data_IF_803857572257
#
_entry.id   IF_803857572257
#
_cell.length_a   1.000
_cell.length_b   1.000
_cell.length_c   1.000
_cell.angle_alpha   90.00
_cell.angle_beta   90.00
_cell.angle_gamma   90.00
#
_symmetry.space_group_name_H-M   'P 1'
#
loop_
_entity.id
_entity.type
_entity.pdbx_description
1 polymer ?
#
# COMPACT_ATOMS: atom_id res chain seq x y z
N UNK A 1 -18.15 -46.46 -24.04
CA UNK A 1 -19.34 -45.91 -23.94
C UNK A 1 -19.32 -44.49 -23.97
N UNK A 2 -19.06 -43.81 -24.74
CA UNK A 2 -20.28 -42.87 -24.56
C UNK A 2 -20.33 -41.93 -24.08
N UNK A 3 -19.95 -40.53 -24.61
CA UNK A 3 -19.94 -39.61 -25.55
C UNK A 3 -21.11 -38.47 -25.08
N UNK A 4 -21.48 -37.42 -25.27
CA UNK A 4 -22.59 -36.45 -25.15
C UNK A 4 -22.70 -35.57 -23.70
N UNK A 5 -23.03 -34.60 -23.57
CA UNK A 5 -23.20 -33.53 -24.51
C UNK A 5 -23.33 -31.88 -23.33
N UNK A 6 -22.30 -30.98 -24.01
CA UNK A 6 -22.31 -29.56 -24.14
C UNK A 6 -24.14 -28.81 -23.96
N UNK A 7 -24.64 -28.11 -23.33
CA UNK A 7 -25.16 -27.39 -22.95
C UNK A 7 -24.69 -25.89 -22.81
N UNK A 8 -24.61 -25.16 -23.85
CA UNK A 8 -24.13 -24.15 -23.54
C UNK A 8 -25.61 -23.13 -24.34
N UNK A 9 -25.88 -22.29 -23.04
CA UNK A 9 -27.19 -21.33 -23.12
C UNK A 9 -26.80 -19.72 -23.35
N UNK A 10 -27.12 -19.67 -24.50
CA UNK A 10 -27.35 -18.39 -25.28
C UNK A 10 -27.79 -17.13 -24.95
N UNK A 11 -27.67 -16.15 -24.07
CA UNK A 11 -28.58 -14.72 -24.28
C UNK A 11 -28.55 -14.19 -25.38
N UNK A 12 -29.39 -13.85 -25.93
CA UNK A 12 -29.80 -12.91 -27.49
C UNK A 12 -29.07 -11.57 -27.18
N UNK A 13 -28.58 -11.48 -27.69
CA UNK A 13 -28.13 -9.64 -28.80
C UNK A 13 -29.19 -8.77 -28.49
N UNK A 14 -29.25 -8.10 -28.02
CA UNK A 14 -29.67 -6.76 -27.73
C UNK A 14 -29.49 -5.61 -28.12
N UNK A 15 -29.69 -5.03 -29.35
CA UNK A 15 -29.55 -4.12 -30.36
C UNK A 15 -28.52 -2.67 -29.71
N UNK A 16 -27.71 -2.40 -30.67
CA UNK A 16 -26.51 -1.38 -31.00
C UNK A 16 -27.39 0.00 -30.71
N UNK A 17 -26.94 1.11 -29.85
CA UNK A 17 -26.68 2.38 -30.02
C UNK A 17 -26.26 3.38 -30.19
N UNK A 18 -25.34 2.84 -31.01
CA UNK A 18 -23.75 4.58 -31.20
C UNK A 18 -25.10 5.75 -31.67
N UNK A 19 -24.56 6.19 -30.48
CA UNK A 19 -24.73 8.08 -30.91
C UNK A 19 -23.25 8.61 -31.15
N UNK A 20 -23.27 8.71 -32.34
CA UNK A 20 -22.35 9.62 -33.34
C UNK A 20 -22.49 11.24 -32.93
N UNK A 21 -21.74 12.16 -32.23
CA UNK A 21 -21.61 13.38 -32.43
C UNK A 21 -20.38 13.35 -32.83
N UNK A 22 -20.24 14.01 -34.10
CA UNK A 22 -19.37 14.68 -34.69
C UNK A 22 -20.14 15.84 -35.76
N UNK A 23 -19.09 16.94 -34.97
CA UNK A 23 -18.91 18.10 -35.93
C UNK A 23 -18.39 19.09 -34.77
N UNK A 24 -16.67 19.55 -35.09
CA UNK A 24 -15.78 20.62 -35.60
C UNK A 24 -16.38 21.92 -34.63
N UNK A 25 -15.25 22.50 -34.03
CA UNK A 25 -14.41 23.66 -34.27
C UNK A 25 -13.20 23.26 -34.45
N UNK A 26 -12.29 24.12 -35.26
CA UNK A 26 -11.13 24.38 -35.12
C UNK A 26 -10.54 25.53 -35.60
N UNK A 27 -9.90 26.37 -34.46
CA UNK A 27 -9.03 27.11 -34.74
C UNK A 27 -8.48 27.57 -33.69
N UNK A 28 -6.72 28.15 -33.28
CA UNK A 28 -5.96 27.79 -34.31
C UNK A 28 -4.95 27.87 -33.12
N UNK A 29 -4.09 26.68 -33.41
CA UNK A 29 -2.56 26.76 -33.37
C UNK A 29 -1.35 27.49 -32.54
N UNK A 30 -0.86 26.67 -31.95
CA UNK A 30 1.08 26.51 -32.53
C UNK A 30 1.66 28.10 -31.47
N UNK A 31 1.95 27.61 -30.45
CA UNK A 31 3.91 27.41 -30.77
C UNK A 31 4.34 27.77 -28.99
N UNK A 32 5.12 26.66 -27.86
CA UNK A 32 6.79 26.61 -28.30
C UNK A 32 7.19 25.69 -27.85
N UNK A 33 8.17 24.21 -27.98
CA UNK A 33 8.90 23.96 -27.72
C UNK A 33 9.99 24.76 -26.47
N UNK A 34 10.25 24.73 -25.44
CA UNK A 34 11.24 24.76 -24.88
C UNK A 34 11.73 23.95 -23.85
N UNK A 35 12.84 23.28 -23.78
CA UNK A 35 13.42 22.34 -23.15
C UNK A 35 13.65 22.20 -21.80
N UNK A 36 13.72 21.54 -20.85
CA UNK A 36 14.45 20.87 -19.62
C UNK A 36 15.68 22.09 -19.04
N UNK A 37 15.28 22.30 -18.05
CA UNK A 37 16.34 22.72 -17.17
C UNK A 37 15.74 21.78 -15.04
N UNK A 38 16.83 21.12 -14.94
CA UNK A 38 16.61 20.73 -13.88
C UNK A 38 17.29 21.82 -12.87
N UNK A 39 16.30 22.59 -11.67
CA UNK A 39 16.89 23.18 -10.82
C UNK A 39 16.02 22.36 -9.87
N UNK A 40 16.68 21.22 -8.59
CA UNK A 40 17.47 21.53 -7.27
C UNK A 40 16.40 22.61 -6.43
N UNK A 41 16.48 22.04 -5.38
CA UNK A 41 15.79 22.38 -4.18
C UNK A 41 16.17 23.46 -3.82
N UNK A 42 15.06 24.64 -3.62
CA UNK A 42 15.02 26.47 -3.24
C UNK A 42 13.95 26.76 -3.47
N UNK A 43 13.21 27.00 -3.39
CA UNK A 43 12.54 27.85 -1.59
C UNK A 43 10.41 27.39 -2.10
N UNK A 44 10.84 26.86 -0.23
CA UNK A 44 9.33 27.63 0.48
C UNK A 44 8.82 28.04 1.44
N UNK A 45 9.83 29.09 1.87
CA UNK A 45 10.28 29.51 2.99
C UNK A 45 9.33 30.41 3.46
N UNK A 46 8.05 30.63 2.83
CA UNK A 46 6.98 31.34 3.22
C UNK A 46 5.70 30.70 3.71
N UNK A 47 5.37 28.84 3.41
CA UNK A 47 4.58 28.48 3.77
C UNK A 47 5.11 27.95 5.29
N UNK A 48 6.13 27.85 5.73
CA UNK A 48 6.73 27.60 7.01
C UNK A 48 6.77 28.68 7.71
N UNK A 49 6.68 30.09 7.35
CA UNK A 49 6.43 31.14 8.20
C UNK A 49 5.53 31.75 8.47
N UNK A 50 4.06 31.17 7.45
CA UNK A 50 2.48 31.68 7.63
C UNK A 50 2.04 30.21 8.31
N UNK A 51 2.58 29.23 8.68
CA UNK A 51 2.82 28.11 9.61
C UNK A 51 2.88 28.34 11.10
N UNK A 52 4.17 28.37 11.32
CA UNK A 52 4.62 29.08 12.37
C UNK A 52 4.13 30.47 12.76
N UNK A 53 3.45 31.20 12.24
CA UNK A 53 2.42 32.37 12.77
C UNK A 53 1.18 31.85 12.96
N UNK A 54 0.54 31.14 12.36
CA UNK A 54 -0.73 30.34 12.76
C UNK A 54 0.08 29.38 14.40
N UNK A 55 0.84 28.61 14.24
CA UNK A 55 1.21 28.14 15.20
C UNK A 55 1.29 28.60 16.80
N UNK A 56 2.22 30.44 16.17
CA UNK A 56 2.59 30.79 17.38
C UNK A 56 1.44 31.78 18.04
N UNK A 57 0.47 32.30 17.04
CA UNK A 57 -0.89 32.40 17.52
C UNK A 57 -1.85 31.71 18.62
N UNK A 58 -1.68 30.52 18.60
CA UNK A 58 -1.70 29.18 19.44
C UNK A 58 -0.95 29.15 20.59
N UNK A 59 -1.04 30.24 21.43
CA UNK A 59 -0.69 30.30 22.52
C UNK A 59 -1.70 29.08 23.26
N UNK A 60 -1.36 27.80 23.71
CA UNK A 60 -2.03 27.37 24.69
C UNK A 60 -2.12 28.14 25.97
N UNK A 61 -2.66 29.06 26.26
CA UNK A 61 -2.86 29.67 27.82
C UNK A 61 -3.46 28.86 28.42
N UNK A 62 -3.25 27.86 29.32
CA UNK A 62 -3.76 27.49 30.45
C UNK A 62 -4.66 27.96 31.54
N UNK A 63 -5.87 28.94 30.55
CA UNK A 63 -6.34 29.71 31.72
C UNK A 63 -8.19 29.35 31.65
N UNK A 64 -8.57 28.31 32.19
CA UNK A 64 -9.64 28.24 32.87
C UNK A 64 -10.30 27.11 32.10
N UNK A 65 -11.80 27.25 31.98
CA UNK A 65 -12.70 26.60 31.29
C UNK A 65 -12.44 27.05 30.24
N UNK A 66 -12.71 26.25 29.28
CA UNK A 66 -12.84 26.88 27.68
C UNK A 66 -14.26 27.99 27.75
N UNK A 67 -14.23 29.02 27.47
CA UNK A 67 -15.34 29.27 27.59
C UNK A 67 -16.10 29.96 25.86
N UNK A 68 -17.11 29.11 25.77
CA UNK A 68 -17.66 29.00 24.42
C UNK A 68 -18.60 30.07 23.98
N UNK A 69 -18.38 30.98 23.33
CA UNK A 69 -19.37 32.02 22.50
C UNK A 69 -19.69 31.93 21.65
N UNK A 70 -21.26 32.38 21.26
CA UNK A 70 -22.73 32.52 20.58
C UNK A 70 -22.09 32.68 19.48
N UNK A 71 -22.54 32.98 18.25
CA UNK A 71 -22.42 34.05 17.18
C UNK A 71 -22.97 35.32 17.73
N UNK A 72 -23.85 35.31 18.19
CA UNK A 72 -24.00 36.72 19.02
C UNK A 72 -23.30 37.53 19.51
N UNK A 73 -21.88 36.60 19.81
CA UNK A 73 -20.67 37.59 21.00
C UNK A 73 -21.46 37.19 22.51
N UNK A 74 -22.48 36.45 22.52
CA UNK A 74 -22.81 36.07 24.42
C UNK A 74 -21.83 35.09 24.77
N UNK A 75 -21.27 35.01 26.02
CA UNK A 75 -20.70 34.35 26.60
C UNK A 75 -21.58 33.23 26.99
N UNK A 76 -21.49 31.93 26.60
CA UNK A 76 -22.35 30.39 26.40
C UNK A 76 -21.77 29.97 28.24
N UNK A 77 -22.37 30.03 29.22
CA UNK A 77 -21.90 29.05 30.33
C UNK A 77 -21.87 27.72 29.90
N UNK A 78 -21.07 26.46 29.73
CA UNK A 78 -21.44 25.46 28.95
C UNK A 78 -22.71 24.46 29.87
N UNK A 79 -22.65 24.82 31.07
CA UNK A 79 -23.25 24.07 32.52
C UNK A 79 -24.56 24.93 32.59
N UNK A 80 -24.48 25.80 32.33
CA UNK A 80 -26.41 26.41 32.42
C UNK A 80 -27.67 26.21 32.06
N UNK A 81 -27.72 25.06 31.29
CA UNK A 81 -28.24 24.29 30.98
C UNK A 81 -28.02 22.82 31.41
N UNK A 82 -27.16 22.30 32.47
CA UNK A 82 -26.58 21.05 33.13
C UNK A 82 -27.82 20.39 33.66
N UNK A 83 -27.79 18.83 34.00
CA UNK A 83 -28.49 18.52 35.07
C UNK A 83 -28.36 19.30 36.37
N UNK A 84 -29.44 18.86 36.98
CA UNK A 84 -29.64 19.64 38.25
C UNK A 84 -28.41 19.31 39.45
N UNK A 85 -28.20 19.82 40.24
CA UNK A 85 -27.24 20.08 41.19
C UNK A 85 -26.90 18.59 41.77
N UNK A 86 -28.57 17.92 41.93
CA UNK A 86 -28.84 16.40 42.58
C UNK A 86 -29.08 15.73 41.65
N UNK A 87 -29.05 15.38 40.30
CA UNK A 87 -28.77 14.66 39.57
C UNK A 87 -27.03 14.44 39.65
N UNK A 88 -26.75 15.44 39.59
CA UNK A 88 -25.26 15.73 39.46
C UNK A 88 -24.05 14.66 40.65
N UNK A 89 -24.96 15.03 41.66
CA UNK A 89 -24.29 14.54 42.82
C UNK A 89 -24.99 12.82 43.21
N UNK A 90 -26.45 12.18 42.82
CA UNK A 90 -26.41 10.88 42.39
C UNK A 90 -25.39 10.61 41.29
N UNK A 91 -25.52 11.51 40.62
CA UNK A 91 -24.25 10.52 39.50
C UNK A 91 -23.19 10.33 40.16
N UNK A 92 -22.41 11.39 41.01
CA UNK A 92 -21.43 11.07 41.88
C UNK A 92 -21.34 9.90 42.55
N UNK A 93 -22.28 9.78 43.80
CA UNK A 93 -22.59 8.98 44.74
C UNK A 93 -22.95 7.50 44.18
N UNK A 94 -23.85 7.25 43.74
CA UNK A 94 -24.09 5.85 42.91
C UNK A 94 -23.09 5.11 41.45
N UNK A 95 -22.42 5.85 41.05
CA UNK A 95 -21.42 6.20 40.42
C UNK A 95 -21.68 5.19 39.19
N UNK A 96 -22.92 5.92 38.59
CA UNK A 96 -24.10 5.11 37.20
C UNK A 96 -23.16 5.18 35.64
N UNK A 97 -22.15 6.06 36.12
CA UNK A 97 -21.34 5.99 34.70
C UNK A 97 -20.12 5.18 34.86
N UNK A 98 -20.12 4.58 35.79
CA UNK A 98 -19.01 3.48 36.11
C UNK A 98 -19.65 2.35 35.96
N UNK A 99 -20.71 2.14 36.12
CA UNK A 99 -21.78 0.95 36.24
C UNK A 99 -22.33 0.96 34.89
N UNK A 100 -22.24 1.90 34.11
CA UNK A 100 -22.20 2.12 32.45
C UNK A 100 -21.00 1.40 31.57
N UNK A 101 -20.18 1.63 32.08
CA UNK A 101 -18.66 1.42 31.68
C UNK A 101 -19.15 -0.15 32.10
N UNK A 102 -19.09 -0.38 32.92
CA UNK A 102 -19.03 -1.85 33.18
C UNK A 102 -20.43 -2.85 32.40
N UNK A 103 -21.11 -2.14 32.37
CA UNK A 103 -21.81 -3.08 31.64
C UNK A 103 -21.76 -3.77 29.48
N UNK A 104 -20.73 -2.63 29.65
CA UNK A 104 -20.05 -2.45 27.78
C UNK A 104 -18.69 -3.74 28.11
N UNK A 105 -18.20 -3.39 29.19
CA UNK A 105 -17.15 -4.72 29.06
C UNK A 105 -17.68 -5.85 29.49
N UNK A 106 -19.17 -6.09 30.54
CA UNK A 106 -19.74 -7.30 30.70
C UNK A 106 -20.64 -7.74 29.01
N UNK A 107 -20.75 -6.70 28.82
CA UNK A 107 -21.21 -7.33 27.03
C UNK A 107 -20.18 -8.06 26.39
N UNK A 108 -18.99 -7.46 26.02
CA UNK A 108 -18.33 -7.87 25.13
C UNK A 108 -17.06 -9.23 25.81
N UNK A 109 -17.29 -9.13 27.21
CA UNK A 109 -17.09 -10.70 27.51
C UNK A 109 -17.87 -11.84 27.26
N UNK A 110 -18.80 -11.54 26.80
CA UNK A 110 -20.14 -12.73 26.35
C UNK A 110 -19.73 -12.77 24.62
N UNK A 111 -18.98 -11.99 24.27
CA UNK A 111 -18.47 -11.97 22.78
C UNK A 111 -17.56 -13.32 22.52
N UNK A 112 -17.76 -13.71 21.55
CA UNK A 112 -16.92 -14.66 20.57
C UNK A 112 -15.46 -14.08 20.54
N UNK A 113 -14.43 -15.23 20.92
CA UNK A 113 -12.93 -14.03 20.55
C UNK A 113 -12.78 -14.18 19.38
N UNK A 114 -12.33 -13.03 18.70
CA UNK A 114 -11.75 -12.41 17.41
C UNK A 114 -10.60 -12.91 16.99
N UNK A 115 -9.62 -14.00 18.25
CA UNK A 115 -8.64 -14.30 18.05
C UNK A 115 -8.58 -15.30 16.97
N UNK A 116 -7.53 -15.25 16.13
CA UNK A 116 -7.17 -16.63 15.37
C UNK A 116 -6.62 -17.82 15.55
N UNK A 117 -6.10 -18.75 15.57
CA UNK A 117 -5.10 -19.80 16.51
C UNK A 117 -4.26 -20.01 15.25
N UNK A 118 -3.11 -19.02 15.46
CA UNK A 118 -1.90 -19.15 14.78
C UNK A 118 -0.81 -20.20 15.29
N UNK A 119 -0.25 -20.71 14.65
CA UNK A 119 0.10 -20.98 13.20
C UNK A 119 -0.42 -22.41 12.94
N UNK A 120 -1.83 -22.55 13.25
CA UNK A 120 -2.82 -23.36 12.70
C UNK A 120 -3.39 -22.65 11.54
N UNK A 121 -4.21 -21.68 11.84
CA UNK A 121 -4.96 -20.50 10.92
C UNK A 121 -4.13 -19.47 10.76
N UNK A 122 -4.12 -19.28 9.54
CA UNK A 122 -3.37 -17.88 8.64
C UNK A 122 -4.85 -16.85 8.66
N UNK A 123 -4.06 -15.73 8.53
CA UNK A 123 -5.39 -14.34 8.05
C UNK A 123 -5.15 -14.85 6.60
N UNK A 124 -6.41 -14.14 5.92
CA UNK A 124 -6.77 -14.22 4.58
C UNK A 124 -5.88 -13.01 3.86
N UNK A 125 -5.19 -13.79 2.70
CA UNK A 125 -3.97 -12.91 2.04
C UNK A 125 -4.42 -12.26 0.80
N UNK A 126 -4.42 -10.98 -0.11
CA UNK A 126 -5.05 -10.91 -1.37
C UNK A 126 -3.86 -11.23 -2.63
N UNK A 127 -4.43 -11.68 -3.43
CA UNK A 127 -3.01 -11.89 -4.44
C UNK A 127 -2.02 -10.72 -4.52
N UNK A 128 -2.85 -9.66 -4.10
CA UNK A 128 -1.52 -8.81 -4.39
C UNK A 128 -0.72 -8.15 -3.09
N UNK A 129 -0.83 -9.08 -2.41
CA UNK A 129 0.18 -8.90 -1.00
C UNK A 129 1.91 -9.22 -1.44
N UNK A 130 2.22 -8.00 -0.87
CA UNK A 130 3.78 -7.52 -0.81
C UNK A 130 4.59 -8.63 0.26
N UNK A 131 5.67 -9.39 -0.31
CA UNK A 131 6.07 -10.27 0.56
C UNK A 131 7.89 -10.47 0.31
N UNK A 132 8.26 -11.62 0.86
CA UNK A 132 9.64 -11.78 0.00
C UNK A 132 9.98 -12.15 -1.20
N UNK A 133 10.81 -10.98 -2.04
CA UNK A 133 11.39 -10.80 -2.96
C UNK A 133 11.81 -12.61 -4.08
N UNK A 134 11.61 -12.59 -5.24
CA UNK A 134 11.92 -13.93 -6.22
C UNK A 134 11.65 -13.29 -7.46
N UNK A 135 13.18 -14.02 -7.76
CA UNK A 135 13.65 -14.08 -9.51
C UNK A 135 13.18 -15.46 -9.85
N UNK A 136 12.43 -14.50 -10.93
CA UNK A 136 11.53 -15.91 -11.70
C UNK A 136 12.15 -15.90 -13.17
N UNK A 137 11.89 -17.59 -13.81
CA UNK A 137 12.29 -17.98 -14.67
C UNK A 137 10.90 -17.95 -15.56
N UNK A 138 11.62 -18.02 -17.50
CA UNK A 138 10.83 -18.28 -18.44
C UNK A 138 10.10 -20.11 -17.63
N UNK A 139 9.02 -20.23 -18.78
CA UNK A 139 8.78 -21.74 -18.87
C UNK A 139 9.59 -22.91 -19.53
N UNK A 140 11.05 -21.78 -19.90
CA UNK A 140 12.20 -22.76 -20.89
C UNK A 140 12.96 -23.25 -19.63
N UNK A 141 12.36 -22.27 -18.45
CA UNK A 141 13.69 -22.69 -17.12
C UNK A 141 15.09 -21.38 -16.96
N UNK A 142 15.28 -20.41 -18.19
CA UNK A 142 15.58 -19.40 -18.77
C UNK A 142 15.64 -18.82 -17.48
N UNK A 143 16.57 -17.66 -16.98
CA UNK A 143 16.22 -16.46 -15.75
C UNK A 143 15.37 -15.53 -16.72
N UNK A 144 14.47 -14.89 -16.08
CA UNK A 144 13.88 -13.77 -16.75
C UNK A 144 14.34 -12.27 -17.06
N UNK A 145 15.48 -12.17 -15.97
CA UNK A 145 16.40 -10.55 -15.84
C UNK A 145 17.25 -10.61 -16.97
N UNK A 146 16.95 -9.61 -17.38
CA UNK A 146 18.29 -8.72 -18.85
C UNK A 146 19.08 -7.58 -18.17
N UNK A 147 19.09 -7.85 -16.81
CA UNK A 147 19.60 -6.54 -16.48
C UNK A 147 19.77 -5.20 -16.82
N UNK A 148 18.68 -5.19 -16.93
CA UNK A 148 18.23 -3.86 -17.40
C UNK A 148 18.64 -2.33 -15.98
N UNK A 149 18.43 -2.54 -15.24
CA UNK A 149 18.96 -1.91 -14.05
C UNK A 149 17.87 -0.54 -13.64
N UNK A 150 16.83 -1.04 -14.11
CA UNK A 150 15.21 0.16 -13.87
C UNK A 150 14.78 -0.32 -12.30
N UNK A 151 15.13 -1.60 -11.95
CA UNK A 151 14.81 -1.77 -10.75
C UNK A 151 15.48 -1.13 -9.58
N UNK A 152 16.77 -1.39 -10.00
CA UNK A 152 17.87 -0.46 -9.48
C UNK A 152 17.63 1.03 -9.32
N UNK A 153 17.35 1.76 -10.25
CA UNK A 153 17.05 3.47 -10.41
C UNK A 153 15.55 3.52 -9.76
N UNK A 154 14.40 2.85 -9.52
CA UNK A 154 13.51 2.93 -9.30
C UNK A 154 13.61 2.67 -7.80
N UNK A 155 14.14 1.88 -6.88
CA UNK A 155 14.39 1.51 -5.75
C UNK A 155 14.51 3.01 -4.90
N UNK A 156 13.50 3.26 -3.79
CA UNK A 156 13.60 4.55 -2.97
C UNK A 156 14.61 4.61 -2.28
N UNK A 157 14.69 3.58 -1.44
CA UNK A 157 15.46 3.08 -0.71
C UNK A 157 17.30 2.49 -1.01
N UNK A 158 17.30 2.61 -2.50
CA UNK A 158 18.62 2.03 -2.66
C UNK A 158 18.86 0.83 -2.37
N UNK A 159 18.31 -0.10 -2.08
CA UNK A 159 18.55 -1.54 -1.41
C UNK A 159 18.95 -2.56 -2.38
N UNK A 160 18.87 -2.44 -3.57
CA UNK A 160 19.36 -3.18 -4.92
C UNK A 160 20.75 -2.66 -5.13
N UNK A 161 21.45 -3.66 -5.77
CA UNK A 161 22.74 -3.66 -6.46
C UNK A 161 22.77 -4.55 -7.62
N UNK A 162 23.16 -4.21 -8.51
CA UNK A 162 22.98 -4.65 -9.93
C UNK A 162 24.45 -4.86 -11.34
N UNK A 163 25.03 -6.09 -11.07
CA UNK A 163 26.16 -6.03 -12.22
C UNK A 163 25.58 -6.92 -12.83
N UNK A 164 26.29 -6.19 -14.45
CA UNK A 164 25.63 -7.11 -15.73
C UNK A 164 27.00 -7.04 -16.19
N UNK A 165 27.01 -8.24 -17.19
CA UNK A 165 27.86 -8.54 -18.18
C UNK A 165 27.41 -9.83 -19.13
N UNK A 166 28.36 -9.82 -20.32
CA UNK A 166 27.92 -11.03 -21.54
C UNK A 166 28.29 -11.79 -21.22
N UNK A 167 27.14 -13.15 -21.17
CA UNK A 167 26.99 -14.92 -21.21
C UNK A 167 28.01 -15.28 -22.64
N UNK A 168 28.43 -16.21 -22.37
CA UNK A 168 29.11 -16.79 -23.89
C UNK A 168 28.44 -16.70 -25.10
N UNK A 169 27.01 -16.95 -24.43
CA UNK A 169 25.74 -17.07 -25.85
C UNK A 169 25.27 -15.63 -26.50
N UNK A 170 25.99 -14.69 -26.14
CA UNK A 170 25.82 -13.14 -25.72
C UNK A 170 24.76 -12.07 -25.95
N UNK A 171 24.02 -13.03 -24.82
CA UNK A 171 22.62 -12.38 -23.80
C UNK A 171 23.45 -12.05 -23.00
N UNK A 172 22.75 -10.54 -22.28
CA UNK A 172 23.23 -9.52 -21.12
C UNK A 172 22.84 -10.06 -20.23
N UNK A 173 23.55 -11.04 -19.09
CA UNK A 173 22.51 -11.13 -17.76
C UNK A 173 23.45 -10.43 -16.64
N UNK A 174 22.49 -10.68 -15.21
CA UNK A 174 23.56 -10.04 -14.35
C UNK A 174 24.51 -11.36 -13.61
N UNK A 175 25.85 -10.81 -13.13
CA UNK A 175 26.47 -11.21 -12.34
C UNK A 175 26.19 -11.06 -11.04
N UNK A 176 26.18 -10.59 -10.35
CA UNK A 176 25.37 -9.47 -9.15
C UNK A 176 24.22 -9.07 -9.26
N UNK A 177 23.48 -9.55 -8.50
CA UNK A 177 21.97 -9.28 -8.12
C UNK A 177 21.77 -9.27 -6.47
N UNK A 178 22.04 -8.23 -5.93
CA UNK A 178 22.06 -8.21 -4.54
C UNK A 178 21.06 -7.73 -3.72
N UNK A 179 20.19 -7.70 -2.69
CA UNK A 179 19.21 -6.96 -2.24
C UNK A 179 19.25 -7.52 -0.78
N UNK A 180 19.34 -6.12 -0.36
CA UNK A 180 19.66 -6.06 1.11
C UNK A 180 18.17 -5.39 1.62
N UNK A 181 17.43 -6.93 2.38
CA UNK A 181 15.91 -6.67 3.06
C UNK A 181 15.97 -5.67 4.66
N UNK A 182 16.82 -5.37 4.65
CA UNK A 182 17.26 -4.66 5.83
C UNK A 182 16.97 -2.46 5.56
N UNK A 183 17.18 -2.71 4.17
CA UNK A 183 16.85 -1.76 3.75
C UNK A 183 15.59 -1.72 2.52
N UNK A 184 15.27 -2.84 2.20
CA UNK A 184 13.39 -2.94 1.49
C UNK A 184 12.41 -2.27 2.15
N UNK A 185 11.99 -1.86 1.68
CA UNK A 185 10.64 -0.80 2.55
C UNK A 185 9.10 -1.79 1.67
N UNK A 186 9.56 -2.75 0.84
CA UNK A 186 8.56 -3.64 0.19
C UNK A 186 7.80 -2.50 -0.34
N UNK A 187 7.83 -1.70 -1.11
CA UNK A 187 7.28 -1.45 -1.78
C UNK A 187 6.63 -1.60 -2.76
N UNK A 188 7.00 -2.56 -3.55
CA UNK A 188 6.74 -3.33 -4.77
C UNK A 188 7.20 -2.79 -6.35
N UNK A 189 7.67 -1.35 -6.11
CA UNK A 189 8.24 -0.92 -7.31
C UNK A 189 9.06 -1.27 -7.97
N UNK A 190 9.66 -2.39 -7.67
CA UNK A 190 10.87 -3.26 -8.28
C UNK A 190 9.91 -4.18 -9.18
N UNK A 191 8.40 -4.45 -8.85
CA UNK A 191 7.75 -5.46 -9.37
C UNK A 191 7.20 -4.93 -10.72
N UNK A 192 6.82 -3.31 -10.61
CA UNK A 192 5.82 -2.76 -11.85
C UNK A 192 7.12 -2.43 -12.90
N UNK A 193 8.04 -1.99 -12.07
CA UNK A 193 9.09 -1.62 -12.77
C UNK A 193 10.07 -2.21 -14.02
N UNK A 194 9.71 -3.46 -13.66
CA UNK A 194 10.56 -4.65 -14.43
C UNK A 194 9.90 -4.67 -15.61
N UNK A 195 10.41 -4.69 -16.88
CA UNK A 195 9.55 -4.50 -18.24
C UNK A 195 9.92 -6.08 -18.79
N UNK A 196 10.06 -7.29 -17.67
CA UNK A 196 10.25 -8.46 -18.38
C UNK A 196 9.20 -9.66 -17.11
N UNK A 197 8.92 -8.97 -16.19
CA UNK A 197 8.58 -9.17 -14.73
C UNK A 197 9.49 -10.14 -13.50
N UNK A 198 10.78 -9.99 -14.38
CA UNK A 198 11.64 -10.61 -13.58
C UNK A 198 12.04 -10.98 -12.18
N UNK A 199 11.61 -9.74 -11.57
CA UNK A 199 11.74 -9.75 -10.27
C UNK A 199 10.04 -9.38 -9.40
N UNK A 200 9.62 -10.33 -8.06
CA UNK A 200 8.28 -10.21 -7.97
C UNK A 200 8.16 -10.27 -6.54
N UNK A 201 7.33 -9.73 -5.69
CA UNK A 201 6.98 -9.96 -4.37
C UNK A 201 6.07 -11.08 -4.43
N UNK A 202 7.01 -11.80 -3.30
CA UNK A 202 5.50 -13.53 -3.04
C UNK A 202 4.85 -12.90 -1.99
N UNK A 203 3.75 -13.95 -1.82
CA UNK A 203 3.00 -13.88 -0.42
C UNK A 203 3.70 -14.72 0.80
N UNK A 204 5.05 -14.78 0.62
CA UNK A 204 5.67 -15.64 1.74
C UNK A 204 6.26 -14.38 2.46
N UNK A 205 5.77 -14.47 3.95
CA UNK A 205 6.29 -13.14 4.61
C UNK A 205 6.70 -13.51 6.43
N UNK A 206 7.12 -15.19 6.44
CA UNK A 206 7.26 -15.47 7.49
C UNK A 206 8.79 -16.07 7.43
N UNK A 207 9.63 -15.17 7.20
CA UNK A 207 11.20 -15.48 6.72
C UNK A 207 11.76 -14.55 7.49
N UNK A 208 11.87 -14.87 8.84
CA UNK A 208 12.81 -13.87 10.06
C UNK A 208 13.40 -14.52 10.23
N UNK A 209 14.84 -14.55 10.41
CA UNK A 209 16.30 -15.15 10.82
C UNK A 209 17.05 -14.68 12.03
N UNK A 210 17.53 -15.10 12.27
CA UNK A 210 18.71 -15.02 13.58
C UNK A 210 19.58 -13.97 13.39
N UNK A 211 19.78 -14.01 12.46
CA UNK A 211 21.15 -13.28 11.91
C UNK A 211 21.29 -12.04 10.84
N UNK A 212 21.82 -11.24 11.03
CA UNK A 212 21.60 -10.13 9.91
C UNK A 212 22.36 -10.49 8.99
N UNK A 213 23.31 -11.08 8.59
CA UNK A 213 23.93 -11.67 6.82
C UNK A 213 23.04 -12.50 6.69
N UNK A 214 22.03 -13.26 6.89
CA UNK A 214 21.16 -13.76 6.53
C UNK A 214 19.81 -13.10 5.15
N UNK A 215 19.38 -11.60 5.96
CA UNK A 215 18.91 -11.19 5.18
C UNK A 215 19.49 -10.07 3.98
N UNK A 216 21.02 -10.38 3.91
CA UNK A 216 21.15 -9.58 3.03
C UNK A 216 20.92 -10.69 1.48
N UNK A 217 20.69 -11.03 0.33
CA UNK A 217 19.82 -12.14 -0.50
C UNK A 217 20.69 -11.57 -1.45
N UNK A 218 21.47 -12.89 -1.78
CA UNK A 218 22.43 -12.91 -3.29
C UNK A 218 21.44 -13.53 -4.41
N UNK A 219 22.01 -13.30 -5.44
CA UNK A 219 21.65 -13.69 -6.61
C UNK A 219 20.87 -14.97 -6.79
N UNK A 220 21.36 -16.00 -6.19
CA UNK A 220 21.22 -17.32 -5.96
C UNK A 220 19.65 -17.85 -5.38
N UNK A 221 20.32 -16.92 -3.71
CA UNK A 221 19.12 -17.15 -2.89
C UNK A 221 17.06 -16.41 -3.44
N UNK A 222 17.51 -15.55 -4.17
CA UNK A 222 16.35 -14.67 -4.81
C UNK A 222 15.77 -15.63 -5.92
N UNK A 223 16.74 -17.12 -6.93
CA UNK A 223 16.26 -17.23 -8.10
C UNK A 223 15.95 -18.79 -7.08
N UNK A 224 16.34 -19.22 -5.62
CA UNK A 224 15.89 -20.36 -5.33
C UNK A 224 14.30 -19.82 -4.83
N UNK A 225 13.81 -18.97 -3.95
CA UNK A 225 12.84 -18.13 -3.68
C UNK A 225 11.72 -18.39 -4.87
N UNK A 226 12.68 -17.99 -5.91
CA UNK A 226 11.70 -17.86 -7.53
C UNK A 226 11.23 -19.20 -7.33
N UNK A 227 12.34 -20.29 -7.69
CA UNK A 227 11.85 -21.84 -7.97
C UNK A 227 11.31 -22.08 -6.72
N UNK A 228 11.22 -22.26 -5.43
CA UNK A 228 9.96 -22.79 -4.58
C UNK A 228 8.62 -22.19 -4.67
N UNK A 229 8.50 -20.70 -5.00
CA UNK A 229 7.58 -20.22 -5.11
C UNK A 229 6.47 -19.39 -6.61
N UNK A 230 7.07 -20.29 -7.83
CA UNK A 230 7.16 -20.36 -8.65
C UNK A 230 5.52 -20.05 -9.01
N UNK A 231 4.64 -21.27 -8.84
CA UNK A 231 3.45 -21.73 -8.94
C UNK A 231 2.28 -21.15 -8.60
N UNK A 232 2.37 -20.55 -7.31
CA UNK A 232 1.71 -19.47 -5.80
C UNK A 232 1.84 -17.95 -7.00
N UNK A 233 3.18 -17.71 -7.24
CA UNK A 233 3.60 -16.56 -8.07
C UNK A 233 2.60 -16.10 -9.11
N UNK A 234 2.73 -17.51 -10.39
CA UNK A 234 2.21 -17.10 -11.52
C UNK A 234 0.62 -17.47 -11.27
N UNK A 235 -0.09 -17.94 -10.09
CA UNK A 235 -1.26 -18.11 -10.04
C UNK A 235 -1.50 -16.12 -9.72
N UNK A 236 -1.10 -16.17 -8.76
CA UNK A 236 -1.05 -14.61 -8.26
C UNK A 236 -1.23 -13.70 -9.28
N UNK A 237 -0.07 -13.64 -10.32
CA UNK A 237 0.09 -12.68 -11.12
C UNK A 237 -0.79 -12.90 -12.02
N UNK A 238 -1.46 -14.10 -12.52
CA UNK A 238 -2.84 -14.53 -13.55
C UNK A 238 -4.15 -13.73 -12.82
N UNK A 239 -4.10 -13.25 -11.65
CA UNK A 239 -5.73 -13.35 -11.11
C UNK A 239 -5.00 -11.50 -11.25
N UNK A 240 -3.72 -11.06 -10.81
CA UNK A 240 -3.74 -9.91 -11.14
C UNK A 240 -3.58 -9.11 -12.51
N UNK A 241 -3.84 -9.81 -13.02
CA UNK A 241 -2.95 -8.78 -14.66
C UNK A 241 -3.97 -8.35 -15.57
N UNK A 242 -5.04 -7.70 -15.50
CA UNK A 242 -5.66 -6.85 -15.82
C UNK A 242 -5.84 -5.54 -15.44
N UNK A 243 -5.26 -5.58 -13.88
CA UNK A 243 -4.90 -4.21 -13.23
C UNK A 243 -3.14 -3.59 -13.44
N UNK A 244 -2.51 -4.25 -14.05
CA UNK A 244 -1.40 -3.90 -14.49
C UNK A 244 -1.01 -3.24 -16.04
#
# INVERSE_FOLDING_TARGET
MQSLALARSRVPLGLSLRIAATSSNLVGARRLIHASRRVCAQEEPELKSQITERMRAKKFEVTGPARIFDESGRELDPYKGGPSALNKAVHLFFFTEIIRGMWIVLENFFRPPYTIMYPFEKGPLSPRFRGEHALRRYPSGEERCIACKLCEAICPAQAITIEAESRLDGSRRTTRYDIDMTKCIYCGFCQEACPVDAIVETQHHEYSTETREELLYNKEKLLANGDRAEAEIAANLHADHLYR
#
